data_IF_637896168504
#
_entry.id   IF_637896168504
#
_cell.length_a   1.000
_cell.length_b   1.000
_cell.length_c   1.000
_cell.angle_alpha   90.00
_cell.angle_beta   90.00
_cell.angle_gamma   90.00
#
_symmetry.space_group_name_H-M   'P 1'
#
loop_
_entity.id
_entity.type
_entity.pdbx_description
1 polymer ?
#
# COMPACT_ATOMS: atom_id res chain seq x y z
N UNK A 1 -73.19 1.59 -46.16
CA UNK A 1 -73.26 2.92 -45.74
C UNK A 1 -73.50 2.45 -44.36
N UNK A 2 -72.92 2.89 -42.97
CA UNK A 2 -72.73 3.93 -41.91
C UNK A 2 -71.28 3.37 -41.22
N UNK A 3 -70.76 4.40 -39.82
CA UNK A 3 -69.41 4.75 -40.27
C UNK A 3 -69.14 3.90 -38.73
N UNK A 4 -67.54 3.67 -38.84
CA UNK A 4 -67.05 3.39 -38.00
C UNK A 4 -66.50 4.63 -36.81
N UNK A 5 -66.96 4.05 -35.34
CA UNK A 5 -66.49 4.67 -34.28
C UNK A 5 -65.08 4.60 -33.49
N UNK A 6 -64.43 5.28 -34.16
CA UNK A 6 -63.05 5.25 -33.17
C UNK A 6 -63.03 5.18 -31.51
N UNK A 7 -62.11 4.17 -31.17
CA UNK A 7 -62.20 4.27 -29.45
C UNK A 7 -60.54 4.61 -29.25
N UNK A 8 -60.38 5.60 -28.54
CA UNK A 8 -59.18 6.07 -28.72
C UNK A 8 -58.95 5.32 -27.15
N UNK A 9 -58.05 5.07 -26.82
CA UNK A 9 -57.46 3.88 -25.99
C UNK A 9 -56.13 4.37 -25.12
N UNK A 10 -56.12 5.46 -24.34
CA UNK A 10 -55.23 6.06 -23.91
C UNK A 10 -54.43 5.39 -22.92
N UNK A 11 -53.40 4.77 -22.92
CA UNK A 11 -52.38 4.30 -22.83
C UNK A 11 -51.43 4.66 -21.48
N UNK A 12 -51.80 5.01 -20.32
CA UNK A 12 -50.66 5.57 -19.31
C UNK A 12 -49.46 4.85 -19.13
N UNK A 13 -48.35 5.40 -19.76
CA UNK A 13 -47.14 4.59 -19.28
C UNK A 13 -46.91 5.44 -18.32
N UNK A 14 -46.82 4.47 -17.24
CA UNK A 14 -45.95 3.86 -15.47
C UNK A 14 -44.69 3.91 -15.44
N UNK A 15 -43.53 5.25 -15.49
CA UNK A 15 -42.38 5.25 -15.38
C UNK A 15 -42.04 4.94 -14.35
N UNK A 16 -41.66 3.33 -14.41
CA UNK A 16 -41.01 2.81 -12.72
C UNK A 16 -39.86 3.56 -13.14
N UNK A 17 -39.33 4.62 -12.65
CA UNK A 17 -37.96 5.14 -11.97
C UNK A 17 -37.28 4.36 -11.16
N UNK A 18 -36.54 3.18 -11.38
CA UNK A 18 -35.72 2.75 -10.87
C UNK A 18 -34.62 3.05 -10.44
N UNK A 19 -34.66 3.60 -9.30
CA UNK A 19 -33.11 4.32 -8.31
C UNK A 19 -32.55 2.92 -8.46
N UNK A 20 -31.56 3.09 -9.32
CA UNK A 20 -30.96 2.01 -8.98
C UNK A 20 -29.42 2.95 -8.94
N UNK A 21 -29.45 3.31 -7.44
CA UNK A 21 -28.13 3.74 -6.34
C UNK A 21 -26.64 2.71 -6.93
N UNK A 22 -26.55 2.73 -8.13
CA UNK A 22 -25.30 2.36 -8.89
C UNK A 22 -24.28 3.15 -7.97
N UNK A 23 -23.81 2.50 -7.00
CA UNK A 23 -22.04 3.27 -6.25
C UNK A 23 -21.16 2.91 -7.69
N UNK A 24 -21.41 4.39 -8.17
CA UNK A 24 -19.95 4.54 -9.56
C UNK A 24 -18.98 3.84 -8.92
N UNK A 25 -18.37 2.76 -9.36
CA UNK A 25 -16.65 2.33 -9.00
C UNK A 25 -15.58 3.46 -9.69
N UNK A 26 -15.04 4.01 -8.74
CA UNK A 26 -14.41 5.27 -8.41
C UNK A 26 -13.29 4.33 -9.62
N UNK A 27 -12.75 4.85 -10.73
CA UNK A 27 -11.87 4.66 -11.59
C UNK A 27 -10.59 4.52 -11.25
N UNK A 28 -9.87 3.07 -10.75
CA UNK A 28 -8.09 3.15 -10.01
C UNK A 28 -7.60 4.56 -10.78
N UNK A 29 -6.46 4.79 -10.31
CA UNK A 29 -5.45 5.67 -10.10
C UNK A 29 -4.41 4.88 -10.74
N UNK A 30 -4.46 5.07 -12.46
CA UNK A 30 -3.25 3.77 -12.77
C UNK A 30 -1.54 4.67 -12.39
N UNK A 31 -1.52 5.76 -11.85
CA UNK A 31 -0.22 5.95 -11.27
C UNK A 31 -0.09 5.44 -9.72
N UNK A 32 -1.71 5.26 -8.98
CA UNK A 32 -1.04 4.09 -7.57
C UNK A 32 -1.10 2.66 -8.00
N UNK A 33 -1.37 2.11 -8.93
CA UNK A 33 -0.88 1.00 -9.19
C UNK A 33 -0.06 0.56 -8.78
N UNK A 34 0.17 -1.08 -7.90
CA UNK A 34 1.19 -1.74 -7.46
C UNK A 34 2.23 -2.04 -8.39
N UNK A 35 3.80 -1.67 -8.14
CA UNK A 35 4.83 -1.62 -9.32
C UNK A 35 4.77 -3.01 -9.44
N UNK A 36 5.78 -3.23 -10.36
CA UNK A 36 6.38 -4.46 -11.46
C UNK A 36 7.06 -4.73 -10.68
N UNK A 37 8.39 -4.37 -10.23
CA UNK A 37 9.84 -4.28 -9.04
C UNK A 37 9.41 -3.16 -7.93
N UNK A 38 8.99 -4.22 -6.85
CA UNK A 38 9.25 -3.63 -5.33
C UNK A 38 10.70 -3.88 -4.34
N UNK A 39 11.01 -2.31 -4.20
CA UNK A 39 12.14 -2.41 -3.00
C UNK A 39 11.42 -2.01 -1.93
N UNK A 40 11.80 -3.40 -0.66
CA UNK A 40 10.98 -3.36 0.37
C UNK A 40 12.15 -2.77 1.38
N UNK A 41 12.56 -2.11 2.10
CA UNK A 41 13.33 -2.13 3.32
C UNK A 41 12.63 -2.43 4.44
N UNK A 42 13.38 -3.41 5.52
CA UNK A 42 12.20 -3.48 6.26
C UNK A 42 13.19 -2.97 7.70
N UNK A 43 12.70 -2.26 8.70
CA UNK A 43 13.86 -1.28 9.77
C UNK A 43 13.25 -2.04 11.05
N UNK A 44 14.26 -2.66 12.22
CA UNK A 44 13.69 -2.36 13.25
C UNK A 44 14.62 -1.66 13.98
N UNK A 45 13.38 -0.54 14.76
CA UNK A 45 13.57 0.31 15.39
C UNK A 45 14.02 0.60 16.61
N UNK A 46 14.84 1.08 17.52
CA UNK A 46 15.79 0.60 18.93
C UNK A 46 14.12 0.95 19.87
N UNK A 47 14.13 0.71 20.89
CA UNK A 47 13.14 0.15 21.81
C UNK A 47 13.08 1.96 22.10
N UNK A 48 11.82 2.98 21.84
CA UNK A 48 11.57 4.20 22.59
C UNK A 48 11.92 4.81 21.64
N UNK A 49 12.50 4.83 20.40
CA UNK A 49 13.41 5.74 19.35
C UNK A 49 12.38 5.81 18.14
N UNK A 50 11.12 5.38 18.16
CA UNK A 50 10.15 5.33 16.66
C UNK A 50 9.42 6.59 16.73
N UNK A 51 9.57 7.54 17.46
CA UNK A 51 8.90 9.02 17.35
C UNK A 51 10.13 9.95 16.97
N UNK A 52 11.27 9.65 17.33
CA UNK A 52 12.52 10.09 16.58
C UNK A 52 12.76 9.75 15.24
N UNK A 53 12.97 8.20 15.37
CA UNK A 53 12.99 8.17 13.63
C UNK A 53 11.74 9.08 12.47
N UNK A 54 10.67 8.66 13.33
CA UNK A 54 9.42 9.45 12.50
C UNK A 54 9.37 11.06 12.06
N UNK A 55 10.26 11.89 13.01
CA UNK A 55 10.31 13.21 13.15
C UNK A 55 11.66 13.47 12.31
N UNK A 56 12.77 12.66 12.32
CA UNK A 56 14.04 12.69 11.09
C UNK A 56 13.36 12.61 9.62
N UNK A 57 12.70 11.51 9.62
CA UNK A 57 12.33 10.83 8.23
C UNK A 57 11.03 11.76 7.68
N UNK A 58 10.35 12.53 8.56
CA UNK A 58 9.54 13.28 7.93
C UNK A 58 10.29 14.69 7.45
N UNK A 59 11.55 15.10 8.03
CA UNK A 59 11.96 15.88 7.76
C UNK A 59 12.57 15.61 6.29
N UNK A 60 13.47 14.66 6.17
CA UNK A 60 13.64 13.97 4.92
C UNK A 60 12.80 14.17 4.00
N UNK A 61 11.02 13.71 3.96
CA UNK A 61 10.23 13.43 3.04
C UNK A 61 9.90 15.00 2.56
N UNK A 62 9.65 16.09 3.48
CA UNK A 62 9.23 17.33 3.26
C UNK A 62 10.23 18.10 1.95
N UNK A 63 11.37 17.88 2.46
CA UNK A 63 12.66 18.04 1.64
C UNK A 63 12.68 17.53 -0.11
N UNK A 64 12.50 16.58 0.03
CA UNK A 64 11.97 15.78 -0.82
C UNK A 64 10.96 15.97 -1.68
N UNK A 65 9.81 16.82 -1.29
CA UNK A 65 8.79 17.11 -1.70
C UNK A 65 9.16 18.44 -2.71
N UNK A 66 10.57 19.21 -2.23
CA UNK A 66 10.68 20.85 -2.44
C UNK A 66 11.96 20.30 -3.34
N UNK A 67 12.56 19.49 -3.04
CA UNK A 67 13.80 18.82 -4.12
C UNK A 67 13.76 17.53 -5.26
N UNK A 68 14.24 17.59 -6.40
CA UNK A 68 14.04 16.88 -7.24
C UNK A 68 14.95 15.39 -6.48
N UNK A 69 14.04 14.75 -5.58
CA UNK A 69 14.41 13.24 -5.11
C UNK A 69 14.34 12.40 -6.40
N UNK A 70 15.65 11.35 -6.65
CA UNK A 70 15.73 10.55 -7.41
C UNK A 70 14.86 9.36 -7.36
N UNK A 71 13.92 8.98 -6.44
CA UNK A 71 12.96 8.43 -6.32
C UNK A 71 11.93 8.43 -4.96
N UNK A 72 10.76 7.80 -5.16
CA UNK A 72 9.61 7.39 -3.88
C UNK A 72 9.37 6.72 -2.96
N UNK A 73 8.51 6.69 -2.12
CA UNK A 73 8.98 5.40 -1.49
C UNK A 73 7.53 6.15 -0.31
N UNK A 74 6.35 4.51 0.07
CA UNK A 74 5.92 4.71 1.08
C UNK A 74 6.37 3.82 2.29
N UNK A 75 5.98 4.40 3.40
CA UNK A 75 6.63 4.15 4.82
C UNK A 75 4.95 4.00 5.55
N UNK A 76 5.54 2.51 6.35
CA UNK A 76 4.47 1.79 6.68
C UNK A 76 5.16 1.78 8.27
N UNK A 77 4.36 1.40 9.54
CA UNK A 77 4.64 0.89 10.86
C UNK A 77 3.81 -0.16 11.06
N UNK A 78 4.45 -0.78 11.86
CA UNK A 78 3.42 -2.33 12.36
C UNK A 78 2.83 -1.41 13.26
N UNK A 79 1.52 -2.43 13.36
CA UNK A 79 0.66 -2.54 14.42
C UNK A 79 0.86 -4.09 15.52
N UNK A 80 1.26 -4.57 14.45
CA UNK A 80 1.35 -6.36 15.02
C UNK A 80 2.71 -7.01 14.71
N UNK A 81 3.11 -8.17 15.31
CA UNK A 81 4.58 -8.87 14.97
C UNK A 81 5.66 -7.56 16.13
N UNK A 82 6.61 -7.84 14.95
CA UNK A 82 7.73 -7.06 15.26
C UNK A 82 7.63 -5.85 15.61
N UNK A 83 8.72 -4.79 16.04
CA UNK A 83 8.41 -3.19 16.11
C UNK A 83 9.24 -2.83 15.11
N UNK A 84 8.71 -2.56 13.81
CA UNK A 84 9.55 -2.28 12.18
C UNK A 84 8.66 -1.55 11.44
N UNK A 85 9.20 -0.72 10.72
CA UNK A 85 8.85 -0.06 9.91
C UNK A 85 9.06 -0.92 8.61
N UNK A 86 8.38 -0.93 6.93
CA UNK A 86 8.33 -0.98 5.72
C UNK A 86 8.60 0.66 4.98
N UNK A 87 9.48 0.44 3.93
CA UNK A 87 9.71 1.34 3.27
C UNK A 87 9.12 0.80 1.79
N UNK A 88 8.34 0.94 0.91
CA UNK A 88 8.06 0.50 -0.64
C UNK A 88 8.50 1.29 -1.34
N UNK A 89 9.63 1.08 -1.69
CA UNK A 89 9.93 1.93 -2.99
C UNK A 89 9.68 1.32 -4.34
N UNK A 90 9.06 1.84 -5.09
CA UNK A 90 8.26 1.25 -6.40
C UNK A 90 9.26 1.86 -7.69
N UNK A 91 9.37 0.49 -8.43
CA UNK A 91 10.36 0.80 -9.76
C UNK A 91 9.58 -0.37 -10.80
N UNK A 92 9.76 0.00 -11.92
CA UNK A 92 9.03 -0.98 -13.27
C UNK A 92 10.38 -1.42 -13.50
N UNK A 93 11.67 -0.68 -13.55
CA UNK A 93 12.42 -1.70 -14.33
C UNK A 93 14.07 -1.95 -13.25
N UNK A 94 14.96 -2.89 -13.46
CA UNK A 94 16.19 -2.78 -12.31
C UNK A 94 17.27 -1.46 -12.77
N UNK A 95 17.00 -1.10 -14.24
CA UNK A 95 17.78 0.20 -14.74
C UNK A 95 16.95 1.25 -13.71
N UNK A 96 15.56 1.31 -13.81
CA UNK A 96 15.49 2.27 -12.82
C UNK A 96 16.06 2.41 -11.38
N UNK A 97 15.97 1.15 -10.78
CA UNK A 97 16.51 0.82 -9.71
C UNK A 97 17.84 1.31 -9.36
N UNK A 98 18.98 1.21 -10.31
CA UNK A 98 20.37 1.51 -10.61
C UNK A 98 20.11 3.43 -10.51
N UNK A 99 19.37 3.58 -11.57
CA UNK A 99 19.04 4.87 -11.81
C UNK A 99 19.17 6.09 -10.41
N UNK A 100 18.25 5.78 -9.80
CA UNK A 100 17.53 6.10 -8.44
C UNK A 100 18.74 5.55 -6.86
N UNK A 101 19.43 4.41 -7.31
CA UNK A 101 20.58 4.72 -6.23
C UNK A 101 21.84 5.26 -6.67
N UNK A 102 22.10 5.65 -8.17
CA UNK A 102 22.80 6.52 -8.73
C UNK A 102 22.72 8.02 -8.29
N UNK A 103 21.32 8.65 -8.24
CA UNK A 103 20.74 9.50 -7.81
C UNK A 103 20.42 10.20 -6.39
N UNK A 104 20.32 8.79 -6.09
CA UNK A 104 20.54 9.65 -4.24
C UNK A 104 21.92 9.98 -4.13
N UNK A 105 22.84 8.84 -4.02
CA UNK A 105 24.69 9.21 -4.07
C UNK A 105 24.65 10.79 -3.97
N UNK A 106 24.09 11.46 -5.15
CA UNK A 106 24.29 12.91 -5.88
C UNK A 106 23.63 13.65 -4.56
N UNK A 107 22.41 13.09 -4.88
CA UNK A 107 21.40 13.98 -4.11
C UNK A 107 21.89 13.99 -2.30
N UNK A 108 22.27 13.29 -1.78
CA UNK A 108 22.81 13.63 -0.31
C UNK A 108 24.60 14.52 -0.48
N UNK A 109 25.39 13.84 -1.52
CA UNK A 109 26.55 14.64 -1.97
C UNK A 109 26.18 16.67 -1.98
N UNK A 110 25.12 16.73 -2.85
CA UNK A 110 24.39 18.13 -3.14
C UNK A 110 23.83 18.67 -1.42
N UNK A 111 23.02 17.57 -0.76
CA UNK A 111 22.29 18.36 0.30
C UNK A 111 22.83 17.41 1.70
N UNK A 112 24.35 18.25 2.49
CA UNK A 112 25.13 17.17 3.58
C UNK A 112 24.00 17.06 4.85
N UNK A 113 23.22 18.38 5.04
CA UNK A 113 22.09 18.87 5.92
C UNK A 113 21.34 17.00 5.93
N UNK A 114 20.88 16.72 4.78
CA UNK A 114 20.09 15.68 4.81
C UNK A 114 20.98 14.53 4.83
N UNK A 115 21.34 14.55 4.03
CA UNK A 115 22.65 13.08 4.93
C UNK A 115 23.03 12.88 6.16
N UNK A 116 23.54 14.03 6.71
CA UNK A 116 23.72 13.91 8.27
C UNK A 116 22.22 13.20 8.97
N UNK A 117 20.87 13.76 8.30
CA UNK A 117 19.76 13.48 8.92
C UNK A 117 19.47 12.14 9.05
N UNK A 118 19.89 11.98 7.47
CA UNK A 118 19.74 10.21 7.01
C UNK A 118 20.63 9.29 8.14
N UNK A 119 21.93 9.53 8.21
CA UNK A 119 23.27 9.32 9.60
C UNK A 119 22.21 9.04 10.81
N UNK A 120 21.44 10.41 11.39
CA UNK A 120 20.61 9.95 12.32
C UNK A 120 19.69 8.86 12.35
N UNK A 121 18.77 8.82 11.42
CA UNK A 121 18.27 7.94 11.24
C UNK A 121 18.40 6.80 11.45
N UNK A 122 19.74 6.19 10.71
CA UNK A 122 20.71 5.25 11.00
C UNK A 122 20.93 4.68 11.93
N UNK A 123 21.39 5.46 12.76
CA UNK A 123 21.93 5.38 14.37
C UNK A 123 20.31 5.00 15.33
N UNK A 124 19.00 4.97 14.83
CA UNK A 124 18.43 4.91 15.46
C UNK A 124 17.95 2.68 15.19
N UNK A 125 18.33 2.79 14.37
CA UNK A 125 18.15 1.26 13.74
C UNK A 125 18.42 0.10 14.30
N UNK A 126 18.17 -0.94 15.00
CA UNK A 126 18.28 -2.32 15.69
C UNK A 126 19.38 -3.14 14.55
N UNK A 127 17.87 -3.11 13.23
CA UNK A 127 18.44 -3.92 12.17
C UNK A 127 17.51 -3.24 10.97
N UNK A 128 18.07 -3.97 9.87
CA UNK A 128 17.86 -3.48 8.55
C UNK A 128 17.71 -5.01 7.68
N UNK A 129 16.90 -4.57 6.70
CA UNK A 129 16.73 -5.55 5.67
C UNK A 129 16.38 -5.65 4.26
N UNK A 130 17.35 -5.28 2.74
CA UNK A 130 16.42 -5.15 1.91
C UNK A 130 16.19 -6.21 1.10
N UNK A 131 14.68 -6.30 0.50
CA UNK A 131 14.45 -6.95 -0.28
C UNK A 131 14.26 -6.73 -2.10
N UNK A 132 14.32 -7.23 -2.81
CA UNK A 132 14.09 -6.93 -4.33
C UNK A 132 12.96 -7.90 -4.65
N UNK A 133 11.55 -7.60 -5.11
CA UNK A 133 10.71 -8.58 -5.04
C UNK A 133 10.48 -7.75 -6.72
N UNK A 134 9.58 -8.99 -7.76
CA UNK A 134 9.24 -8.86 -8.38
C UNK A 134 7.43 -9.28 -8.41
N UNK A 135 6.41 -8.42 -8.77
CA UNK A 135 4.86 -8.60 -9.06
C UNK A 135 4.45 -10.42 -9.78
N UNK A 136 3.85 -10.80 -9.65
CA UNK A 136 3.32 -11.86 -9.85
C UNK A 136 1.48 -11.58 -10.38
N UNK A 137 1.40 -10.94 -11.63
CA UNK A 137 0.24 -10.71 -11.99
C UNK A 137 -0.78 -11.98 -11.92
N UNK A 138 -0.22 -13.61 -12.33
CA UNK A 138 -0.95 -14.57 -12.36
C UNK A 138 -1.06 -15.10 -10.92
N UNK A 139 -0.97 -14.13 -9.64
CA UNK A 139 -1.55 -14.77 -8.53
C UNK A 139 -2.05 -13.55 -7.72
N UNK A 140 -2.09 -12.54 -7.87
CA UNK A 140 -2.99 -11.13 -7.55
C UNK A 140 -4.41 -10.80 -7.84
N UNK A 141 -5.28 -10.59 -7.21
CA UNK A 141 -6.54 -9.91 -7.88
C UNK A 141 -6.76 -9.03 -6.96
N UNK A 142 -8.21 -8.10 -7.82
CA UNK A 142 -7.84 -8.02 -9.09
C UNK A 142 -6.98 -7.90 -9.78
N UNK A 143 -7.07 -7.36 -11.32
CA UNK A 143 -5.61 -7.21 -12.13
C UNK A 143 -4.81 -5.92 -11.06
N UNK A 144 -3.38 -6.16 -11.08
CA UNK A 144 -3.00 -5.29 -10.51
C UNK A 144 -3.24 -3.42 -10.91
N UNK A 145 -3.79 -3.18 -12.20
CA UNK A 145 -3.98 -2.04 -12.84
C UNK A 145 -5.09 -1.59 -12.03
N UNK A 146 -6.67 -2.66 -11.55
CA UNK A 146 -7.59 -2.21 -10.80
C UNK A 146 -7.16 -1.78 -9.38
N UNK A 147 -6.06 -2.25 -8.62
CA UNK A 147 -5.87 -1.82 -7.62
C UNK A 147 -5.27 -0.20 -6.90
N UNK A 148 -5.47 0.50 -6.36
CA UNK A 148 -5.54 1.65 -6.25
C UNK A 148 -4.83 1.82 -4.60
N UNK A 149 -3.30 2.00 -4.82
CA UNK A 149 -2.46 2.39 -3.22
C UNK A 149 -2.98 3.26 -2.40
N UNK A 150 -2.79 4.48 -3.67
CA UNK A 150 -3.15 5.47 -2.89
C UNK A 150 -4.33 5.51 -1.35
N UNK A 151 -5.33 4.78 -1.71
CA UNK A 151 -6.57 4.54 -1.05
C UNK A 151 -6.28 3.84 0.57
N UNK A 152 -5.44 3.41 0.68
CA UNK A 152 -4.58 2.51 1.71
C UNK A 152 -4.26 3.13 2.10
N UNK A 153 -4.92 3.06 3.44
CA UNK A 153 -4.46 3.25 4.70
C UNK A 153 -3.79 2.49 5.76
N UNK A 154 -4.03 0.82 5.82
CA UNK A 154 -3.39 -0.25 6.50
C UNK A 154 -2.69 -0.86 5.28
N UNK A 155 -1.98 -1.75 5.68
CA UNK A 155 -1.29 -2.90 4.81
C UNK A 155 -1.52 -3.99 5.50
N UNK A 156 -2.18 -5.25 5.23
CA UNK A 156 -1.87 -6.67 5.61
C UNK A 156 -0.58 -7.13 4.70
N UNK A 157 0.67 -7.47 5.61
CA UNK A 157 1.87 -8.08 4.71
C UNK A 157 1.83 -9.52 5.53
N UNK A 158 1.78 -10.41 4.61
CA UNK A 158 2.12 -12.04 4.76
C UNK A 158 3.62 -11.90 3.96
N UNK A 159 4.63 -12.44 4.59
CA UNK A 159 5.90 -12.87 4.54
C UNK A 159 6.01 -14.60 4.40
N UNK A 160 5.92 -15.12 3.21
CA UNK A 160 5.73 -17.02 3.35
C UNK A 160 7.10 -17.04 2.89
N UNK A 161 8.08 -17.95 3.62
CA UNK A 161 8.97 -18.51 3.02
C UNK A 161 8.66 -20.11 2.91
N UNK A 162 9.57 -20.68 1.89
CA UNK A 162 9.20 -22.38 1.55
C UNK A 162 10.21 -22.66 1.96
N UNK A 163 10.25 -24.30 2.11
CA UNK A 163 11.22 -25.04 1.90
C UNK A 163 11.76 -24.97 0.27
N UNK A 164 13.13 -25.26 -0.06
CA UNK A 164 13.46 -25.58 -1.16
C UNK A 164 13.03 -26.33 -2.16
N UNK A 165 12.73 -26.23 -3.56
CA UNK A 165 11.71 -26.74 -4.41
C UNK A 165 10.18 -26.71 -4.15
N UNK A 166 9.78 -25.98 -3.47
CA UNK A 166 7.84 -26.10 -3.08
C UNK A 166 7.30 -24.11 -3.59
N UNK A 167 8.12 -23.92 -4.57
CA UNK A 167 7.75 -22.51 -4.97
C UNK A 167 6.48 -23.03 -5.75
N UNK A 168 6.05 -24.02 -6.32
CA UNK A 168 5.02 -24.42 -7.00
C UNK A 168 3.66 -24.56 -6.28
N UNK A 169 4.37 -25.38 -5.03
CA UNK A 169 2.91 -25.52 -4.56
C UNK A 169 2.69 -24.50 -3.70
N UNK A 170 3.21 -23.13 -3.29
CA UNK A 170 2.37 -21.93 -2.95
C UNK A 170 1.89 -21.53 -4.42
N UNK A 171 2.16 -21.58 -5.48
CA UNK A 171 1.71 -20.83 -6.30
C UNK A 171 0.31 -21.30 -6.70
N UNK A 172 0.21 -23.08 -6.70
CA UNK A 172 -1.17 -23.82 -6.82
C UNK A 172 -2.33 -23.13 -5.93
N UNK A 173 -1.57 -23.01 -4.37
CA UNK A 173 -2.44 -22.73 -3.11
C UNK A 173 -2.92 -21.10 -3.59
N UNK A 174 -2.11 -20.37 -3.94
CA UNK A 174 -2.35 -18.78 -4.37
C UNK A 174 -4.16 -19.02 -5.09
N UNK A 175 -3.32 -19.79 -5.89
CA UNK A 175 -4.40 -20.13 -7.26
C UNK A 175 -5.75 -20.61 -6.63
N UNK A 176 -5.81 -21.37 -5.68
CA UNK A 176 -7.10 -22.43 -5.40
C UNK A 176 -7.52 -21.46 -4.38
N UNK A 177 -6.86 -20.43 -3.85
CA UNK A 177 -7.47 -19.63 -2.80
C UNK A 177 -8.16 -18.41 -3.62
N UNK A 178 -7.42 -18.03 -4.45
CA UNK A 178 -8.47 -17.33 -5.76
C UNK A 178 -9.52 -17.28 -6.43
N UNK A 179 -9.28 -18.55 -7.05
CA UNK A 179 -10.58 -19.05 -7.90
C UNK A 179 -11.68 -19.86 -6.76
N UNK A 180 -11.75 -19.71 -5.48
CA UNK A 180 -12.36 -19.78 -4.00
C UNK A 180 -13.16 -18.49 -3.40
N UNK A 181 -11.98 -17.48 -3.42
CA UNK A 181 -12.27 -16.39 -3.61
C UNK A 181 -13.29 -15.19 -4.62
N UNK A 182 -12.96 -15.36 -5.89
CA UNK A 182 -14.16 -15.47 -6.63
C UNK A 182 -15.53 -15.64 -6.94
N UNK A 183 -15.95 -16.45 -5.85
CA UNK A 183 -16.98 -17.06 -5.97
C UNK A 183 -17.21 -16.30 -5.06
N UNK A 184 -17.07 -15.36 -4.04
CA UNK A 184 -17.85 -14.85 -2.86
C UNK A 184 -18.11 -12.81 -3.32
N UNK A 185 -19.41 -12.34 -2.74
CA UNK A 185 -18.96 -11.22 -2.73
C UNK A 185 -17.90 -10.53 -1.88
N UNK A 186 -17.75 -8.79 -2.38
CA UNK A 186 -16.91 -8.25 -1.96
C UNK A 186 -15.20 -8.46 -1.73
N UNK A 187 -14.43 -8.28 -2.95
CA UNK A 187 -12.82 -8.81 -3.14
C UNK A 187 -12.12 -7.76 -2.45
N UNK A 188 -11.82 -8.55 -1.13
CA UNK A 188 -10.38 -7.74 -0.70
C UNK A 188 -9.32 -7.65 -1.59
N UNK A 189 -8.45 -6.79 -2.27
CA UNK A 189 -7.79 -7.05 -3.14
C UNK A 189 -6.37 -7.56 -2.26
N UNK A 190 -5.85 -8.21 -3.35
CA UNK A 190 -4.34 -8.71 -3.10
C UNK A 190 -3.29 -8.55 -3.95
N UNK A 191 -1.89 -8.47 -3.42
CA UNK A 191 -0.86 -8.36 -4.49
C UNK A 191 0.14 -9.45 -4.35
N UNK A 192 0.64 -10.51 -5.34
CA UNK A 192 1.39 -11.17 -4.80
C UNK A 192 3.04 -10.63 -5.53
N UNK A 193 4.10 -10.79 -4.34
CA UNK A 193 5.63 -10.36 -5.22
C UNK A 193 6.09 -11.87 -4.92
N UNK A 194 7.19 -12.10 -5.62
CA UNK A 194 8.51 -13.20 -5.76
C UNK A 194 9.71 -12.17 -5.13
N UNK A 195 9.72 -12.78 -3.48
CA UNK A 195 11.00 -12.16 -3.74
C UNK A 195 12.86 -12.98 -4.57
N UNK A 196 13.44 -11.78 -5.08
CA UNK A 196 13.77 -12.42 -6.39
C UNK A 196 15.93 -12.21 -5.26
N UNK A 197 16.15 -11.08 -4.93
CA UNK A 197 17.30 -11.14 -3.73
C UNK A 197 16.95 -10.61 -2.06
N UNK A 198 18.09 -10.57 -1.60
CA UNK A 198 17.62 -10.27 0.03
C UNK A 198 16.87 -11.38 0.68
N UNK A 199 17.23 -12.77 0.64
CA UNK A 199 16.54 -13.68 1.22
C UNK A 199 17.46 -14.84 1.15
N UNK A 200 17.34 -15.92 2.07
CA UNK A 200 18.42 -17.12 1.87
C UNK A 200 17.23 -18.32 1.45
N UNK A 201 15.64 -18.07 1.28
CA UNK A 201 14.99 -19.12 0.91
C UNK A 201 13.96 -18.82 -0.54
N UNK A 202 13.30 -19.32 -1.33
CA UNK A 202 12.51 -18.76 -1.55
C UNK A 202 11.13 -17.96 -0.83
N UNK A 203 10.86 -17.18 -1.36
CA UNK A 203 10.02 -16.12 -0.54
C UNK A 203 9.05 -15.67 -1.21
N UNK A 204 7.64 -15.63 -0.81
CA UNK A 204 6.43 -14.64 -1.53
C UNK A 204 6.33 -13.47 -0.12
N UNK A 205 5.69 -12.35 -0.87
CA UNK A 205 5.27 -11.31 -0.51
C UNK A 205 3.73 -10.89 -0.85
N UNK A 206 2.76 -11.30 0.18
CA UNK A 206 1.26 -11.17 -0.27
C UNK A 206 0.79 -9.52 0.46
N UNK A 207 0.49 -8.56 -0.32
CA UNK A 207 0.22 -7.53 0.01
C UNK A 207 -1.49 -7.24 -0.08
N UNK A 208 -2.26 -7.19 0.98
CA UNK A 208 -3.74 -6.58 1.09
C UNK A 208 -3.58 -5.39 1.89
N UNK A 209 -3.82 -4.16 0.43
CA UNK A 209 -4.13 -2.58 1.05
C UNK A 209 -5.84 -2.67 1.62
N UNK A 210 -5.88 -2.44 2.39
CA UNK A 210 -6.90 -1.91 3.36
C UNK A 210 -7.32 -0.64 3.06
N UNK A 211 -8.58 0.51 3.11
CA UNK A 211 -8.67 1.66 3.90
C UNK A 211 -9.29 1.31 4.74
N UNK A 212 -9.87 1.21 5.34
CA UNK A 212 -9.78 0.89 6.94
C UNK A 212 -9.97 -0.74 7.66
N UNK A 213 -9.80 -0.78 8.96
CA UNK A 213 -9.79 -2.33 9.40
C UNK A 213 -11.08 -3.02 9.58
N UNK A 214 -12.56 -2.51 9.06
CA UNK A 214 -13.46 -2.94 8.46
C UNK A 214 -12.86 -3.94 7.64
N UNK A 215 -12.72 -3.38 6.77
CA UNK A 215 -12.45 -4.59 5.75
C UNK A 215 -11.34 -5.80 5.92
N UNK A 216 -10.71 -5.22 7.07
CA UNK A 216 -10.61 -6.58 7.20
C UNK A 216 -11.34 -7.86 8.28
N UNK A 217 -12.27 -7.31 9.10
CA UNK A 217 -13.18 -7.96 9.54
C UNK A 217 -14.43 -8.58 8.26
N UNK A 218 -14.45 -7.67 7.25
CA UNK A 218 -15.02 -8.53 5.89
C UNK A 218 -14.06 -9.46 5.32
N UNK A 219 -12.65 -9.53 5.10
CA UNK A 219 -12.41 -10.41 4.60
C UNK A 219 -12.30 -11.61 5.88
N UNK A 220 -12.20 -11.82 7.36
CA UNK A 220 -12.64 -12.76 7.63
C UNK A 220 -13.93 -13.28 7.59
N UNK A 221 -14.44 -12.37 7.66
CA UNK A 221 -16.27 -12.86 6.83
C UNK A 221 -16.12 -13.89 5.92
N UNK A 222 -15.57 -13.45 4.74
CA UNK A 222 -15.40 -13.71 3.49
C UNK A 222 -14.36 -15.08 3.23
N UNK A 223 -13.46 -15.64 4.44
CA UNK A 223 -12.99 -16.23 4.66
C UNK A 223 -13.93 -17.53 5.37
N UNK A 224 -14.38 -17.69 6.20
CA UNK A 224 -15.64 -18.15 6.64
C UNK A 224 -16.39 -18.98 5.93
N UNK A 225 -16.96 -17.61 4.77
CA UNK A 225 -17.59 -18.01 3.81
C UNK A 225 -17.48 -18.94 2.63
N UNK A 226 -16.33 -18.72 2.15
CA UNK A 226 -15.34 -19.70 1.50
C UNK A 226 -15.63 -21.47 2.38
N UNK A 227 -15.38 -21.45 3.66
CA UNK A 227 -14.88 -22.49 4.17
C UNK A 227 -16.46 -23.28 4.38
N UNK A 228 -17.26 -22.70 4.47
CA UNK A 228 -18.76 -22.97 4.59
C UNK A 228 -19.17 -23.52 3.44
N UNK A 229 -18.90 -23.30 2.32
CA UNK A 229 -19.14 -23.86 0.60
C UNK A 229 -19.07 -25.66 0.41
N UNK A 230 -19.76 -25.94 -0.39
CA UNK A 230 -19.44 -27.76 -0.16
C UNK A 230 -18.14 -27.66 -1.11
N UNK A 231 -17.05 -27.10 -1.22
CA UNK A 231 -15.74 -27.80 -1.66
C UNK A 231 -14.97 -27.16 -0.27
N UNK A 232 -15.06 -26.06 0.45
CA UNK A 232 -14.48 -25.08 1.42
C UNK A 232 -13.59 -26.39 2.55
N UNK A 233 -14.24 -27.18 2.88
CA UNK A 233 -13.36 -28.35 3.62
C UNK A 233 -12.34 -28.93 3.08
N UNK A 234 -12.27 -29.47 1.64
CA UNK A 234 -11.16 -29.91 0.69
C UNK A 234 -10.03 -28.85 0.09
N UNK A 235 -10.62 -27.58 0.06
CA UNK A 235 -9.94 -26.42 -0.20
C UNK A 235 -8.67 -25.61 1.44
N UNK A 236 -9.87 -25.85 2.54
CA UNK A 236 -8.83 -25.85 3.37
C UNK A 236 -8.03 -26.73 3.81
N UNK A 237 -8.18 -28.47 3.12
CA UNK A 237 -7.24 -29.26 3.55
C UNK A 237 -5.88 -29.09 2.98
N UNK A 238 -6.43 -29.33 1.59
CA UNK A 238 -5.09 -28.64 0.40
C UNK A 238 -4.37 -27.58 1.04
N UNK A 239 -5.23 -26.71 1.45
CA UNK A 239 -4.09 -25.20 1.99
C UNK A 239 -3.29 -25.62 2.96
N UNK A 240 -3.97 -26.59 4.09
CA UNK A 240 -3.25 -26.77 5.60
C UNK A 240 -2.22 -27.98 4.95
N UNK A 241 -1.92 -28.58 4.09
CA UNK A 241 -1.26 -29.74 3.44
C UNK A 241 -0.24 -28.94 3.01
N UNK A 242 -0.21 -28.05 1.98
CA UNK A 242 0.39 -27.18 1.33
C UNK A 242 0.97 -26.42 2.62
N UNK A 243 0.84 -26.40 3.61
CA UNK A 243 1.59 -24.88 4.79
C UNK A 243 2.40 -26.15 5.28
N UNK A 244 1.81 -27.36 5.65
CA UNK A 244 2.69 -28.56 6.73
C UNK A 244 4.13 -28.89 5.86
N UNK A 245 3.98 -29.01 4.44
CA UNK A 245 4.96 -30.08 3.43
C UNK A 245 5.80 -28.21 2.98
N UNK A 246 5.38 -27.15 3.04
CA UNK A 246 6.08 -26.59 1.70
C UNK A 246 6.38 -25.35 2.75
N UNK A 247 5.63 -24.77 3.79
CA UNK A 247 6.41 -23.63 4.23
C UNK A 247 7.51 -23.72 5.32
N UNK A 248 8.51 -23.21 5.33
CA UNK A 248 9.59 -22.96 6.44
C UNK A 248 9.06 -21.79 7.61
N UNK A 249 7.92 -20.98 7.20
CA UNK A 249 7.63 -20.10 7.97
C UNK A 249 6.32 -19.00 7.40
N UNK A 250 5.62 -18.89 7.71
CA UNK A 250 4.72 -17.58 7.80
C UNK A 250 4.54 -16.51 8.88
N UNK A 251 4.44 -15.35 8.56
CA UNK A 251 4.52 -14.45 8.72
C UNK A 251 3.41 -13.45 8.78
N UNK A 252 2.58 -13.15 9.52
CA UNK A 252 1.19 -12.28 9.05
C UNK A 252 1.25 -11.12 9.59
N UNK A 253 1.33 -9.53 9.50
CA UNK A 253 1.69 -8.67 10.23
C UNK A 253 0.56 -7.25 9.48
N UNK A 254 -0.25 -6.31 10.77
CA UNK A 254 -0.83 -5.26 10.03
C UNK A 254 0.05 -4.12 10.29
N UNK A 255 0.38 -3.09 9.12
CA UNK A 255 0.59 -2.13 8.85
C UNK A 255 0.10 -0.67 8.93
N UNK A 256 0.13 0.53 9.49
CA UNK A 256 -0.22 1.47 9.09
C UNK A 256 0.24 2.67 8.37
N UNK A 257 -0.35 2.90 7.32
CA UNK A 257 0.55 3.81 6.17
C UNK A 257 1.06 4.93 7.14
N UNK A 258 1.64 5.48 7.10
CA UNK A 258 1.87 6.98 7.16
C UNK A 258 2.52 7.97 6.38
N UNK A 259 1.52 8.94 5.60
CA UNK A 259 1.47 9.80 4.85
C UNK A 259 3.03 11.20 5.25
N UNK A 260 3.07 11.75 6.58
CA UNK A 260 3.91 11.93 6.96
C UNK A 260 5.33 12.30 6.62
N UNK A 261 5.78 10.87 6.30
CA UNK A 261 6.91 9.97 6.57
C UNK A 261 7.26 9.39 5.14
N UNK A 262 6.32 9.29 4.44
CA UNK A 262 6.18 8.80 2.57
C UNK A 262 6.57 9.96 1.92
N UNK A 263 6.86 9.26 0.94
CA UNK A 263 7.80 10.85 -0.29
C UNK A 263 6.76 9.91 -1.59
N UNK A 264 5.35 10.55 -1.95
CA UNK A 264 4.87 9.98 -3.37
C UNK A 264 4.60 11.33 -4.34
N UNK A 265 4.40 10.54 -5.56
CA UNK A 265 4.44 11.56 -6.45
C UNK A 265 2.75 12.45 -6.59
N UNK A 266 2.83 13.39 -7.32
CA UNK A 266 1.84 14.19 -6.94
C UNK A 266 0.32 13.77 -7.85
N UNK A 267 0.75 13.05 -8.82
CA UNK A 267 -0.66 12.00 -9.69
C UNK A 267 -1.36 11.36 -8.61
N UNK A 268 0.82 10.61 -7.82
CA UNK A 268 -0.17 8.89 -6.92
C UNK A 268 -1.31 9.79 -6.03
N UNK A 269 -1.24 10.99 -5.64
CA UNK A 269 -1.70 11.66 -4.06
C UNK A 269 -2.82 12.28 -4.71
N UNK A 270 -3.52 12.11 -6.20
CA UNK A 270 -4.14 12.79 -6.74
C UNK A 270 -5.66 12.61 -6.35
N UNK A 271 -6.23 11.38 -5.84
CA UNK A 271 -7.14 11.10 -5.77
C UNK A 271 -7.69 11.17 -3.84
N UNK A 272 -6.74 11.41 -3.54
CA UNK A 272 -6.87 11.13 -1.63
C UNK A 272 -5.53 12.22 -1.20
N UNK A 273 -5.44 13.60 -1.73
CA UNK A 273 -5.03 14.48 -1.67
C UNK A 273 -4.92 15.02 0.19
N UNK A 274 -6.13 14.93 0.88
CA UNK A 274 -6.23 15.11 2.16
C UNK A 274 -5.37 14.56 2.87
N UNK A 275 -5.37 13.03 2.60
CA UNK A 275 -4.40 12.22 3.56
C UNK A 275 -3.00 12.41 3.39
N UNK A 276 -2.67 12.28 1.73
CA UNK A 276 -1.18 12.22 1.38
C UNK A 276 -0.62 13.57 1.63
N UNK A 277 -1.41 14.57 1.96
CA UNK A 277 -0.55 16.16 1.85
C UNK A 277 -1.58 16.74 3.06
N UNK A 278 -1.74 16.76 3.94
CA UNK A 278 -2.34 16.82 5.15
C UNK A 278 -2.09 18.78 5.91
N UNK A 279 -2.99 19.22 5.56
CA UNK A 279 -2.94 20.98 5.34
C UNK A 279 -2.11 21.70 6.70
N UNK A 280 -1.96 20.12 7.63
CA UNK A 280 -1.38 20.64 9.46
C UNK A 280 0.13 20.34 8.74
N UNK A 281 1.12 19.65 7.57
CA UNK A 281 1.97 19.44 7.33
C UNK A 281 2.41 21.15 6.43
N UNK A 282 1.76 21.92 6.76
CA UNK A 282 2.55 23.33 5.56
C UNK A 282 3.19 23.89 6.94
N UNK A 283 4.24 24.23 6.65
CA UNK A 283 5.26 24.91 7.41
C UNK A 283 4.96 26.34 8.19
N UNK A 284 5.13 26.33 9.85
CA UNK A 284 4.51 27.44 10.86
C UNK A 284 5.09 28.11 9.98
N UNK A 285 4.02 29.51 9.84
CA UNK A 285 4.65 30.89 8.93
C UNK A 285 5.60 31.30 10.18
N UNK A 286 6.39 32.11 8.98
CA UNK A 286 7.46 32.56 10.01
C UNK A 286 7.39 34.08 10.70
N UNK A 287 7.58 33.65 11.97
CA UNK A 287 6.96 34.65 13.27
C UNK A 287 7.88 35.82 12.84
N UNK A 288 6.77 36.54 11.96
CA UNK A 288 6.80 38.14 11.98
C UNK A 288 7.75 38.62 13.57
N UNK A 289 9.11 38.67 13.61
CA UNK A 289 9.32 39.37 14.88
C UNK A 289 8.90 40.70 14.91
N UNK A 290 8.05 40.93 16.01
CA UNK A 290 8.01 42.84 16.24
C UNK A 290 9.10 43.73 16.05
N UNK A 291 8.60 44.26 14.84
CA UNK A 291 9.80 45.62 14.28
C UNK A 291 9.53 46.44 16.09
N UNK A 292 10.84 46.25 16.70
CA UNK A 292 11.08 47.27 17.93
C UNK A 292 11.26 48.48 17.30
N UNK A 293 10.00 49.28 16.78
CA UNK A 293 10.63 50.38 16.47
C UNK A 293 10.47 51.59 17.56
N UNK A 294 11.77 51.45 18.14
CA UNK A 294 12.15 53.06 18.99
C UNK A 294 11.43 53.88 19.55
N UNK A 295 11.73 53.56 21.56
CA UNK A 295 11.54 54.37 22.11
C UNK A 295 12.03 55.27 22.13
N UNK A 296 11.89 56.72 21.66
CA UNK A 296 12.44 58.09 21.61
C UNK A 296 12.80 58.63 23.45
N UNK A 297 13.91 58.59 24.06
CA UNK A 297 13.82 59.72 25.02
C UNK A 297 13.83 60.94 24.57
N UNK A 298 13.17 61.75 25.38
CA UNK A 298 13.11 63.30 24.95
C UNK A 298 13.56 63.61 26.91
N UNK A 299 14.01 64.25 26.61
CA UNK A 299 14.81 64.88 27.59
C UNK A 299 14.36 65.51 29.08
#
# INVERSE_FOLDING_TARGET
>A
MKPIRSFLGTLLWLSIVSNSSGQEMKAANPAAAPPKLLVLVQQEVQLGRTSERRKLLATISRACDRLDAPSFWIDLQSLTGTRETLTFDPFDTFEQLQQANSGWKQFFAAHPDLAQTQGEIDSLLASERTLVALRRDDLGAPPAEDIDLSEARFMRVLEVRLLPGHGRDFEESIKLWGDAHAKVKGEVPWVVYRVNEGTSAPTFLVFLPLSDLKEYDDLLEQREEILQENEGEDIAERLRQTAREAYASIESNLYVVHPETSHVPKDFAASEADFWRPASAAEPKPEVKPSISHLKKKP
#
